data_IF_285144104911
#
_entry.id   IF_285144104911
#
_cell.length_a   1.000
_cell.length_b   1.000
_cell.length_c   1.000
_cell.angle_alpha   90.00
_cell.angle_beta   90.00
_cell.angle_gamma   90.00
#
_symmetry.space_group_name_H-M   'P 1'
#
loop_
_entity.id
_entity.type
_entity.pdbx_description
1 polymer ?
#
# COMPACT_ATOMS: atom_id res chain seq x y z
N UNK A 1 0.29 11.00 19.56
CA UNK A 1 1.17 10.53 18.11
C UNK A 1 0.85 11.60 17.24
N UNK A 2 2.41 11.60 16.19
CA UNK A 2 1.86 12.66 15.39
C UNK A 2 0.75 11.60 13.88
N UNK A 3 -0.14 13.00 13.11
CA UNK A 3 -0.53 12.52 12.16
C UNK A 3 0.78 11.81 10.87
N UNK A 4 1.06 11.29 10.21
CA UNK A 4 1.74 10.72 9.18
C UNK A 4 1.10 10.77 7.72
N UNK A 5 -0.08 10.73 7.59
CA UNK A 5 -0.68 10.87 6.57
C UNK A 5 -2.25 12.05 7.09
N UNK A 6 -2.25 12.87 6.39
CA UNK A 6 -3.77 13.76 6.98
C UNK A 6 -4.26 14.43 5.63
N UNK A 7 -5.45 13.50 5.50
CA UNK A 7 -6.15 14.76 4.48
C UNK A 7 -7.03 15.62 5.16
N UNK A 8 -7.64 16.36 4.48
CA UNK A 8 -8.22 17.85 5.02
C UNK A 8 -9.10 18.42 3.48
N UNK A 9 -10.43 18.04 4.09
CA UNK A 9 -10.89 18.76 3.24
C UNK A 9 -10.77 18.15 1.58
N UNK A 10 -10.48 16.63 1.27
CA UNK A 10 -10.25 16.26 0.00
C UNK A 10 -11.61 16.01 -0.80
N UNK A 11 -11.51 16.40 -1.96
CA UNK A 11 -12.72 16.00 -3.15
C UNK A 11 -12.01 15.43 -3.98
N UNK A 12 -12.75 14.67 -4.45
CA UNK A 12 -12.38 14.18 -5.78
C UNK A 12 -13.55 14.39 -7.09
N UNK A 13 -13.52 14.99 -7.94
CA UNK A 13 -14.32 14.50 -9.17
C UNK A 13 -14.08 14.18 -10.56
N UNK A 14 -14.87 13.47 -10.96
CA UNK A 14 -13.98 13.02 -12.76
C UNK A 14 -15.25 13.36 -13.58
N UNK A 15 -15.39 14.45 -14.42
CA UNK A 15 -16.07 15.45 -15.04
C UNK A 15 -17.08 15.77 -13.57
N UNK A 16 -18.89 15.62 -14.19
CA UNK A 16 -19.97 16.11 -12.83
C UNK A 16 -19.77 14.93 -11.90
N UNK A 17 -19.03 13.82 -11.55
CA UNK A 17 -19.42 12.69 -10.98
C UNK A 17 -18.28 12.97 -9.87
N UNK A 18 -18.61 13.05 -8.56
CA UNK A 18 -18.05 13.50 -7.38
C UNK A 18 -17.80 12.09 -6.46
N UNK A 19 -16.85 11.70 -6.97
CA UNK A 19 -16.53 10.19 -6.44
C UNK A 19 -15.85 10.14 -4.96
N UNK A 20 -15.23 11.66 -4.34
CA UNK A 20 -14.81 11.64 -2.85
C UNK A 20 -15.50 13.03 -2.62
N UNK A 21 -15.93 13.28 -1.37
CA UNK A 21 -16.94 14.35 -0.85
C UNK A 21 -16.34 14.84 0.59
N UNK A 22 -15.56 15.81 0.57
CA UNK A 22 -14.96 16.31 1.90
C UNK A 22 -14.14 15.34 2.92
N UNK A 23 -13.08 14.60 2.41
CA UNK A 23 -13.14 13.60 3.29
C UNK A 23 -11.98 14.14 4.03
N UNK A 24 -12.13 14.32 5.26
CA UNK A 24 -10.98 14.45 6.59
C UNK A 24 -10.56 12.86 7.56
N UNK A 25 -9.53 12.84 7.59
CA UNK A 25 -8.96 11.74 7.64
C UNK A 25 -7.57 11.69 8.45
N UNK A 26 -6.82 11.60 9.71
CA UNK A 26 -5.89 11.48 9.83
C UNK A 26 -5.09 10.10 10.17
N UNK A 27 -3.80 9.59 10.01
CA UNK A 27 -3.36 7.83 9.74
C UNK A 27 -2.23 8.41 10.64
N UNK A 28 -2.12 7.76 11.86
CA UNK A 28 -1.20 7.57 13.17
C UNK A 28 -0.32 6.87 12.42
N UNK A 29 1.20 7.77 13.17
CA UNK A 29 2.44 6.70 12.42
C UNK A 29 2.76 5.61 13.11
N UNK A 30 2.49 4.72 12.06
CA UNK A 30 3.02 2.74 13.04
C UNK A 30 1.11 2.18 12.97
N UNK A 31 0.04 3.39 12.65
CA UNK A 31 -1.13 2.55 12.50
C UNK A 31 -1.21 1.84 11.27
N UNK A 32 -2.32 0.69 11.34
CA UNK A 32 -2.45 -0.42 10.32
C UNK A 32 -4.10 0.97 9.86
N UNK A 33 -4.04 1.44 9.41
CA UNK A 33 -5.53 2.10 9.02
C UNK A 33 -6.58 1.45 7.86
N UNK A 34 -7.44 0.81 7.73
CA UNK A 34 -8.41 0.20 6.63
C UNK A 34 -9.23 1.39 6.23
N UNK A 35 -9.70 1.47 4.96
CA UNK A 35 -10.84 2.03 4.00
C UNK A 35 -11.60 0.72 3.82
N UNK A 36 -12.77 0.74 4.52
CA UNK A 36 -13.37 -0.55 4.35
C UNK A 36 -15.28 -0.01 3.45
N UNK A 37 -15.35 -0.61 2.51
CA UNK A 37 -16.98 -0.32 1.79
C UNK A 37 -17.09 -0.89 0.78
N UNK A 38 -18.15 -0.46 -0.28
CA UNK A 38 -18.87 -1.12 -0.86
C UNK A 38 -17.79 -0.54 -2.50
N UNK A 39 -17.93 -1.37 -3.28
CA UNK A 39 -17.06 -0.91 -4.61
C UNK A 39 -17.44 0.27 -5.16
N UNK A 40 -16.95 1.09 -5.29
CA UNK A 40 -16.94 2.33 -6.28
C UNK A 40 -17.54 3.88 -5.20
N UNK A 41 -17.47 3.30 -3.78
CA UNK A 41 -17.71 4.32 -3.00
C UNK A 41 -16.20 5.50 -2.50
N UNK A 42 -15.31 5.60 -3.40
CA UNK A 42 -13.85 6.31 -3.70
C UNK A 42 -12.89 5.45 -2.67
N UNK A 43 -12.51 4.65 -2.08
CA UNK A 43 -11.44 3.75 -1.38
C UNK A 43 -9.81 3.65 -2.34
N UNK A 44 -9.90 3.46 -3.43
CA UNK A 44 -9.15 3.00 -4.34
C UNK A 44 -8.62 4.79 -4.98
N UNK A 45 -9.76 5.46 -4.72
CA UNK A 45 -9.53 6.82 -5.54
C UNK A 45 -8.78 7.37 -4.29
N UNK A 46 -8.66 7.58 -3.06
CA UNK A 46 -8.76 8.18 -1.93
C UNK A 46 -6.89 7.34 -2.05
N UNK A 47 -6.60 6.15 -2.24
CA UNK A 47 -5.28 5.73 -1.62
C UNK A 47 -4.48 5.96 -3.18
N UNK A 48 -4.88 6.73 -4.31
CA UNK A 48 -4.24 6.61 -5.04
C UNK A 48 -3.96 8.32 -5.59
N UNK A 49 -4.40 9.04 -4.64
CA UNK A 49 -4.60 10.40 -4.12
C UNK A 49 -3.36 11.10 -3.39
N UNK A 50 -3.19 9.91 -2.42
CA UNK A 50 -2.25 10.08 -1.43
C UNK A 50 -0.51 9.50 -2.19
N UNK A 51 -0.97 8.18 -2.86
CA UNK A 51 -0.02 8.03 -3.57
C UNK A 51 0.83 9.27 -4.80
N UNK A 52 -0.28 10.05 -5.02
CA UNK A 52 0.19 10.45 -6.33
C UNK A 52 -0.20 10.25 -7.72
N UNK A 53 -0.85 9.19 -7.95
CA UNK A 53 -1.74 8.76 -9.23
C UNK A 53 -2.65 9.23 -9.68
N UNK A 54 -3.44 10.18 -8.91
CA UNK A 54 -4.85 11.25 -9.14
C UNK A 54 -4.45 12.40 -8.36
N UNK A 55 -4.85 13.38 -9.05
CA UNK A 55 -5.05 14.81 -8.24
C UNK A 55 -6.21 14.89 -7.70
N UNK A 56 -6.27 15.56 -6.34
CA UNK A 56 -7.07 15.73 -5.52
C UNK A 56 -7.86 16.86 -6.65
N UNK A 57 -9.47 17.04 -6.26
CA UNK A 57 -10.40 18.46 -7.31
C UNK A 57 -9.81 19.68 -6.19
N UNK A 58 -10.25 19.65 -4.79
CA UNK A 58 -9.53 20.49 -3.97
C UNK A 58 -9.32 19.68 -2.87
N UNK A 59 -8.94 20.14 -1.46
CA UNK A 59 -8.30 20.16 -0.13
C UNK A 59 -7.14 19.77 -0.44
N UNK A 60 -6.65 19.11 0.69
CA UNK A 60 -5.28 19.06 1.28
C UNK A 60 -4.63 17.83 1.45
N UNK A 61 -3.72 17.20 1.12
CA UNK A 61 -2.94 15.79 1.39
C UNK A 61 -1.71 16.49 1.91
N UNK A 62 -1.25 15.20 3.20
CA UNK A 62 -0.22 15.77 4.08
C UNK A 62 0.35 14.33 4.14
N UNK A 63 1.66 14.34 3.84
CA UNK A 63 2.60 13.33 4.37
C UNK A 63 3.85 13.46 4.59
N UNK A 64 3.60 13.14 6.28
CA UNK A 64 5.07 13.62 7.34
C UNK A 64 4.98 15.22 7.79
N UNK A 65 3.86 15.47 7.92
CA UNK A 65 3.20 16.74 7.47
C UNK A 65 3.49 17.66 6.46
N UNK A 66 4.21 17.36 5.54
CA UNK A 66 4.53 18.06 4.42
C UNK A 66 3.24 17.93 3.70
N UNK A 67 2.97 18.82 2.55
CA UNK A 67 1.70 18.90 1.47
C UNK A 67 2.21 18.33 0.35
N UNK A 68 1.66 17.15 -0.30
CA UNK A 68 2.14 16.91 -1.79
C UNK A 68 1.54 16.68 -2.84
N UNK A 69 0.22 17.68 -2.74
CA UNK A 69 -0.20 18.05 -4.22
C UNK A 69 0.94 18.01 -5.15
N UNK A 70 1.60 19.00 -4.93
CA UNK A 70 2.37 19.47 -6.48
C UNK A 70 3.89 18.44 -6.67
N UNK A 71 4.21 17.35 -5.60
CA UNK A 71 4.93 15.97 -5.51
C UNK A 71 4.35 15.36 -6.05
N UNK A 72 5.54 14.81 -7.32
CA UNK A 72 5.25 13.60 -7.95
C UNK A 72 5.40 12.08 -7.16
N UNK A 73 4.50 11.51 -7.63
CA UNK A 73 4.64 9.69 -6.95
C UNK A 73 5.59 9.30 -6.46
N UNK A 74 7.12 9.26 -7.27
CA UNK A 74 8.36 8.95 -6.42
C UNK A 74 9.21 9.96 -5.56
N UNK A 75 8.44 11.47 -5.46
CA UNK A 75 8.71 11.82 -4.32
C UNK A 75 7.81 12.06 -3.16
N UNK A 76 7.27 11.29 -3.14
CA UNK A 76 6.27 11.03 -1.80
C UNK A 76 6.85 9.84 -1.10
N UNK A 77 7.10 9.82 0.22
CA UNK A 77 7.79 8.78 0.95
C UNK A 77 6.17 7.84 1.47
N UNK A 78 5.63 7.30 0.36
CA UNK A 78 4.88 6.55 0.24
C UNK A 78 5.24 5.51 -0.92
N UNK A 79 4.72 3.93 -0.67
CA UNK A 79 5.39 3.14 -1.47
C UNK A 79 3.27 2.10 -1.78
N UNK A 80 3.31 1.60 -2.82
CA UNK A 80 2.11 1.34 -3.05
C UNK A 80 2.04 -0.15 -3.90
N UNK A 81 1.11 -1.32 -3.05
CA UNK A 81 1.26 -2.65 -3.33
C UNK A 81 -0.33 -2.60 -4.37
N UNK A 82 -0.23 -2.50 -5.57
CA UNK A 82 -1.39 -2.95 -6.69
C UNK A 82 -2.16 -3.90 -6.24
N UNK A 83 -3.61 -4.20 -6.47
CA UNK A 83 -4.56 -5.34 -6.47
C UNK A 83 -3.92 -6.23 -7.50
N UNK A 84 -3.51 -6.32 -8.70
CA UNK A 84 -3.16 -7.22 -9.38
C UNK A 84 -1.39 -7.08 -9.18
N UNK A 85 -0.78 -6.84 -8.15
CA UNK A 85 0.65 -7.21 -7.59
C UNK A 85 1.47 -6.34 -8.80
N UNK A 86 1.37 -5.82 -9.86
CA UNK A 86 1.94 -4.73 -10.92
C UNK A 86 3.58 -5.74 -11.00
N UNK A 87 3.66 -6.78 -10.61
CA UNK A 87 5.11 -7.05 -10.76
C UNK A 87 5.93 -7.50 -12.59
N UNK A 88 6.84 -6.99 -12.93
CA UNK A 88 7.84 -6.95 -14.10
C UNK A 88 7.93 -8.14 -14.48
N UNK A 89 7.01 -8.66 -15.61
CA UNK A 89 6.73 -10.33 -16.21
C UNK A 89 8.39 -10.37 -16.82
N UNK A 90 8.85 -9.83 -17.03
CA UNK A 90 10.07 -10.28 -17.84
C UNK A 90 11.34 -10.08 -16.53
N UNK A 91 11.28 -9.34 -15.76
CA UNK A 91 12.32 -9.07 -14.20
C UNK A 91 12.18 -10.65 -13.39
N UNK A 92 13.18 -11.00 -13.03
CA UNK A 92 13.60 -12.17 -11.94
C UNK A 92 12.56 -11.50 -10.64
N UNK A 93 12.19 -12.21 -9.75
CA UNK A 93 12.06 -12.05 -8.52
C UNK A 93 13.09 -10.97 -7.68
N UNK A 94 14.36 -11.47 -7.67
CA UNK A 94 15.70 -10.70 -7.40
C UNK A 94 15.70 -8.74 -7.71
N UNK A 95 15.35 -8.56 -9.45
CA UNK A 95 15.07 -7.80 -10.44
C UNK A 95 13.99 -6.63 -9.69
N UNK A 96 13.00 -7.54 -9.45
CA UNK A 96 11.63 -6.78 -8.90
C UNK A 96 11.46 -6.73 -7.78
N UNK A 97 12.25 -7.00 -6.46
CA UNK A 97 12.62 -6.37 -5.30
C UNK A 97 13.35 -5.09 -5.81
N UNK A 98 14.41 -5.46 -6.54
CA UNK A 98 15.70 -4.50 -6.82
C UNK A 98 15.59 -3.06 -7.58
N UNK A 99 14.67 -3.03 -7.80
CA UNK A 99 14.39 -2.17 -9.15
C UNK A 99 14.25 -0.79 -8.57
N UNK A 100 13.72 -0.35 -7.39
CA UNK A 100 13.77 0.52 -6.89
C UNK A 100 15.62 1.41 -6.49
N UNK A 101 16.27 0.77 -5.70
CA UNK A 101 17.29 0.77 -5.61
C UNK A 101 18.46 0.72 -6.80
N UNK A 102 17.91 0.34 -7.95
CA UNK A 102 18.48 -0.07 -9.21
C UNK A 102 18.31 1.52 -9.85
N UNK A 103 16.93 2.32 -9.23
CA UNK A 103 16.91 3.29 -10.17
C UNK A 103 17.65 4.35 -9.59
N UNK A 104 17.71 4.41 -7.96
CA UNK A 104 18.20 4.75 -6.92
C UNK A 104 19.82 4.77 -7.01
N UNK A 105 20.41 3.95 -7.84
CA UNK A 105 21.70 3.79 -8.43
C UNK A 105 22.55 3.55 -7.02
N UNK A 106 21.91 2.88 -6.89
CA UNK A 106 22.70 2.64 -5.03
C UNK A 106 23.88 1.09 -5.84
N UNK A 107 25.01 1.14 -4.74
CA UNK A 107 25.80 -0.17 -4.74
C UNK A 107 25.60 -1.15 -5.32
N UNK A 108 26.40 -2.54 -6.08
CA UNK A 108 26.00 -3.62 -6.30
C UNK A 108 25.29 -4.53 -5.22
N UNK A 109 26.49 -4.50 -3.98
CA UNK A 109 26.85 -5.05 -3.02
C UNK A 109 25.42 -4.42 -1.65
N UNK A 110 25.12 -3.45 -2.35
CA UNK A 110 24.31 -2.92 -0.84
C UNK A 110 22.51 -3.47 -1.22
N UNK A 111 22.36 -3.50 -2.55
CA UNK A 111 21.70 -4.05 -3.59
C UNK A 111 21.42 -5.69 -3.14
N UNK A 112 22.16 -5.99 -3.43
CA UNK A 112 22.21 -7.58 -2.89
C UNK A 112 22.12 -8.09 -1.68
N UNK A 113 22.91 -7.19 -0.77
CA UNK A 113 22.20 -7.28 0.87
C UNK A 113 21.31 -7.00 0.82
N UNK A 114 20.47 -5.80 0.57
CA UNK A 114 19.07 -5.62 1.31
C UNK A 114 17.69 -6.58 0.74
N UNK A 115 18.22 -6.99 -1.30
CA UNK A 115 17.74 -7.95 -1.76
C UNK A 115 17.27 -9.50 -0.88
N UNK A 116 18.22 -10.36 -0.53
CA UNK A 116 18.36 -10.68 0.48
C UNK A 116 17.73 -10.84 1.75
N UNK A 117 17.95 -9.64 2.85
CA UNK A 117 17.28 -9.52 3.83
C UNK A 117 15.33 -8.91 3.75
N UNK A 118 15.20 -8.73 2.32
CA UNK A 118 13.89 -8.92 2.03
C UNK A 118 13.48 -9.79 2.03
N UNK A 119 14.09 -11.04 1.08
CA UNK A 119 13.49 -12.32 0.50
C UNK A 119 13.36 -13.17 1.82
N UNK A 120 14.67 -13.21 3.10
CA UNK A 120 14.09 -13.94 4.50
C UNK A 120 12.76 -13.32 4.69
N UNK A 121 12.88 -12.05 4.92
CA UNK A 121 11.81 -11.40 5.88
C UNK A 121 10.48 -11.39 5.21
N UNK A 122 10.20 -11.90 3.63
CA UNK A 122 8.75 -12.39 2.97
C UNK A 122 9.16 -13.92 3.01
N UNK A 123 10.10 -14.61 3.50
CA UNK A 123 10.14 -16.32 2.87
C UNK A 123 10.56 -16.72 2.08
N UNK A 124 10.85 -16.25 0.86
CA UNK A 124 11.26 -16.05 -0.64
C UNK A 124 12.40 -16.67 -0.64
N UNK A 125 13.50 -17.26 0.33
CA UNK A 125 14.71 -17.58 0.22
C UNK A 125 14.69 -18.35 -0.50
N UNK A 126 15.77 -18.04 -1.54
CA UNK A 126 15.95 -19.38 -2.72
C UNK A 126 15.31 -19.43 -4.46
N UNK A 127 14.23 -18.46 -4.15
CA UNK A 127 13.31 -17.84 -4.92
C UNK A 127 14.21 -16.73 -6.27
N UNK A 128 15.18 -16.22 -5.80
CA UNK A 128 15.53 -14.52 -6.14
C UNK A 128 15.73 -14.93 -7.96
N UNK A 129 16.03 -16.24 -8.85
CA UNK A 129 15.82 -16.25 -10.07
C UNK A 129 14.98 -16.72 -10.85
N UNK A 130 13.76 -16.65 -9.86
CA UNK A 130 12.31 -17.27 -10.88
C UNK A 130 11.72 -16.31 -11.31
N UNK A 131 11.06 -16.12 -12.47
CA UNK A 131 10.21 -15.21 -12.64
C UNK A 131 8.24 -14.87 -12.51
N UNK A 132 8.08 -13.88 -12.47
CA UNK A 132 6.92 -14.13 -11.82
C UNK A 132 5.93 -15.21 -12.20
N UNK A 133 5.27 -15.46 -13.31
CA UNK A 133 4.89 -16.68 -13.97
C UNK A 133 4.80 -17.69 -12.90
N UNK A 134 6.27 -18.18 -13.04
CA UNK A 134 6.37 -19.37 -12.08
C UNK A 134 6.30 -19.14 -10.42
N UNK A 135 5.05 -18.35 -10.31
CA UNK A 135 5.10 -18.04 -9.07
C UNK A 135 3.18 -18.16 -7.93
N UNK A 136 3.29 -18.99 -7.35
CA UNK A 136 1.61 -18.80 -6.60
C UNK A 136 1.37 -17.63 -6.68
N UNK A 137 -0.36 -17.01 -6.73
CA UNK A 137 -0.46 -15.66 -6.34
C UNK A 137 -0.46 -15.53 -4.73
N UNK A 138 0.10 -15.62 -3.82
CA UNK A 138 0.49 -15.49 -2.62
C UNK A 138 2.04 -15.28 -2.45
N UNK A 139 2.79 -15.91 -3.13
CA UNK A 139 3.74 -15.68 -3.41
C UNK A 139 4.29 -14.42 -4.75
N UNK A 140 3.43 -14.24 -5.59
CA UNK A 140 3.69 -13.09 -6.02
C UNK A 140 3.17 -11.89 -5.07
N UNK A 141 2.46 -11.75 -4.41
CA UNK A 141 2.26 -10.62 -3.40
C UNK A 141 3.57 -10.68 -2.68
N UNK A 142 3.66 -11.66 -2.06
CA UNK A 142 5.15 -11.40 -1.02
C UNK A 142 6.17 -10.73 -2.12
N UNK A 143 6.33 -10.88 -3.14
CA UNK A 143 7.08 -9.79 -3.97
C UNK A 143 7.07 -8.68 -4.07
N UNK A 144 5.62 -8.44 -4.47
CA UNK A 144 5.16 -6.98 -4.60
C UNK A 144 5.38 -5.96 -3.15
N UNK A 145 4.74 -6.79 -1.91
CA UNK A 145 5.43 -6.52 -0.94
C UNK A 145 6.79 -5.94 -0.40
N UNK A 146 7.99 -6.96 -0.88
CA UNK A 146 9.24 -6.89 -0.92
C UNK A 146 9.58 -5.42 -1.28
N UNK A 147 8.99 -5.95 -2.74
CA UNK A 147 9.52 -4.33 -3.59
C UNK A 147 8.62 -3.12 -3.41
N UNK A 148 7.89 -3.08 -2.88
CA UNK A 148 7.57 -1.85 -1.51
C UNK A 148 8.49 -1.11 -0.67
N UNK A 149 9.15 -2.45 0.27
CA UNK A 149 9.26 -1.82 1.70
C UNK A 149 11.14 -1.84 0.97
N UNK A 150 11.34 -2.34 -0.02
CA UNK A 150 13.15 -2.11 0.11
C UNK A 150 13.35 -0.55 -0.18
N UNK A 151 12.28 0.19 -0.14
CA UNK A 151 12.77 1.43 -0.16
C UNK A 151 12.67 2.24 1.52
N UNK A 152 12.57 1.49 1.89
CA UNK A 152 11.93 1.61 3.42
C UNK A 152 10.71 3.28 3.60
N UNK A 153 9.37 3.08 3.20
CA UNK A 153 8.96 4.08 2.73
C UNK A 153 8.02 4.35 4.39
N UNK A 154 7.81 5.39 4.72
CA UNK A 154 7.07 5.64 6.21
C UNK A 154 5.51 4.94 5.67
N UNK A 155 4.96 5.34 4.51
CA UNK A 155 3.61 4.22 4.81
C UNK A 155 3.37 3.53 3.47
N UNK A 156 2.89 2.49 3.55
CA UNK A 156 2.58 1.56 2.63
C UNK A 156 1.55 1.20 2.26
N UNK A 157 1.33 1.67 1.08
CA UNK A 157 -0.67 1.83 0.87
C UNK A 157 -1.32 0.40 0.18
N UNK A 158 -1.77 -0.24 0.49
CA UNK A 158 -2.23 -1.59 0.02
C UNK A 158 -3.24 -1.42 -0.62
N UNK A 159 -3.81 -2.05 -2.10
CA UNK A 159 -5.07 -1.75 -2.97
C UNK A 159 -5.37 -3.29 -3.04
N UNK A 160 -6.70 -3.59 -2.36
CA UNK A 160 -7.13 -5.20 -2.14
C UNK A 160 -5.98 -5.70 -2.59
N UNK A 161 -5.45 -6.08 -1.70
CA UNK A 161 -4.16 -7.35 -2.12
C UNK A 161 -4.27 -8.57 -2.17
N UNK A 162 -4.88 -8.44 -1.21
CA UNK A 162 -5.97 -10.29 -1.06
C UNK A 162 -6.68 -10.72 -1.91
N UNK A 163 -7.27 -9.76 -2.51
CA UNK A 163 -8.72 -9.81 -3.22
C UNK A 163 -8.50 -11.21 -3.95
N UNK A 164 -7.03 -11.47 -4.83
CA UNK A 164 -6.66 -12.01 -6.07
C UNK A 164 -6.41 -14.08 -5.67
N UNK A 165 -6.76 -13.89 -4.02
CA UNK A 165 -6.15 -15.05 -2.79
C UNK A 165 -7.28 -15.92 -2.94
N UNK A 166 -7.29 -17.60 -3.22
CA UNK A 166 -8.36 -18.00 -2.09
C UNK A 166 -8.16 -18.36 -0.75
N UNK A 167 -9.69 -18.39 -0.21
CA UNK A 167 -9.68 -18.41 1.15
C UNK A 167 -8.92 -18.53 2.60
N UNK A 168 -7.83 -20.22 2.39
CA UNK A 168 -7.07 -20.33 2.58
C UNK A 168 -5.63 -19.63 2.76
N UNK A 169 -5.06 -18.95 1.78
CA UNK A 169 -3.79 -18.40 1.51
C UNK A 169 -4.59 -16.59 1.70
N UNK A 170 -5.44 -16.35 1.81
CA UNK A 170 -6.06 -15.14 2.14
C UNK A 170 -5.60 -14.90 3.64
N UNK A 171 -6.63 -15.93 4.73
CA UNK A 171 -6.19 -16.44 6.09
C UNK A 171 -4.74 -16.27 6.24
N UNK A 172 -3.94 -16.81 5.97
CA UNK A 172 -2.27 -16.72 6.48
C UNK A 172 -1.49 -15.87 5.72
N UNK A 173 -2.66 -15.09 4.67
CA UNK A 173 -1.74 -13.23 4.37
C UNK A 173 -1.80 -12.12 5.01
N UNK A 174 -2.87 -12.45 5.40
CA UNK A 174 -3.61 -11.87 6.72
C UNK A 174 -2.67 -11.49 7.88
N UNK A 175 -2.30 -12.81 8.30
CA UNK A 175 -1.42 -13.05 9.67
C UNK A 175 -0.09 -12.23 9.14
N UNK A 176 0.31 -12.53 8.39
CA UNK A 176 1.81 -12.64 7.89
C UNK A 176 1.76 -10.92 7.28
N UNK A 177 1.10 -10.35 7.30
CA UNK A 177 0.77 -8.62 7.00
C UNK A 177 0.78 -8.05 8.19
N UNK A 178 -0.09 -8.29 8.86
CA UNK A 178 -0.16 -7.44 10.11
C UNK A 178 1.41 -7.78 11.48
N UNK A 179 1.85 -8.70 11.24
CA UNK A 179 3.31 -9.54 11.91
C UNK A 179 3.89 -8.61 10.62
N UNK A 180 4.09 -8.07 10.27
CA UNK A 180 4.86 -7.60 9.13
C UNK A 180 5.37 -6.22 9.30
N UNK A 181 3.53 -5.73 9.28
CA UNK A 181 3.30 -3.85 10.08
C UNK A 181 4.29 -4.25 11.28
N UNK A 182 3.57 -4.75 12.55
CA UNK A 182 4.05 -4.52 13.49
C UNK A 182 5.69 -4.62 13.40
N UNK A 183 6.23 -5.64 12.99
CA UNK A 183 7.84 -5.91 13.29
C UNK A 183 8.38 -4.55 12.79
N UNK A 184 7.69 -4.52 11.67
CA UNK A 184 8.65 -2.90 11.34
C UNK A 184 8.41 -1.49 11.61
N UNK A 185 7.10 -1.62 12.53
CA UNK A 185 6.51 -0.35 12.49
C UNK A 185 6.16 0.63 11.58
N UNK A 186 5.80 0.18 10.71
CA UNK A 186 5.42 1.27 9.96
C UNK A 186 3.90 1.65 9.38
N UNK A 187 3.29 2.61 8.77
CA UNK A 187 2.20 2.82 8.67
C UNK A 187 1.44 1.75 7.75
N UNK A 188 0.42 1.00 7.60
CA UNK A 188 -0.26 1.24 6.25
C UNK A 188 -1.89 1.75 6.05
N UNK A 189 -1.66 2.03 4.76
CA UNK A 189 -3.30 2.26 4.30
C UNK A 189 -3.90 1.33 3.24
N UNK A 190 -4.81 0.53 4.37
CA UNK A 190 -5.29 -0.78 3.53
C UNK A 190 -6.26 -0.67 3.11
N UNK A 191 -7.31 -1.10 1.74
CA UNK A 191 -8.23 -0.85 0.98
C UNK A 191 -8.74 -2.40 0.79
N UNK A 192 -9.81 -2.58 1.38
CA UNK A 192 -10.67 -3.74 1.20
C UNK A 192 -12.49 -3.15 1.26
N UNK A 193 -13.33 -4.45 0.52
CA UNK A 193 -14.59 -4.91 0.93
C UNK A 193 -15.04 -5.82 1.34
N UNK A 194 -13.92 -6.82 1.99
CA UNK A 194 -13.78 -7.94 3.05
C UNK A 194 -14.36 -7.24 4.87
N UNK A 195 -15.08 -7.36 5.49
CA UNK A 195 -15.43 -6.69 6.41
C UNK A 195 -14.03 -7.92 7.72
N UNK A 196 -14.02 -8.83 7.22
CA UNK A 196 -13.19 -9.81 8.03
C UNK A 196 -11.82 -9.42 7.80
N UNK A 197 -11.10 -9.04 6.63
CA UNK A 197 -9.93 -8.79 6.64
C UNK A 197 -9.61 -7.16 7.60
N UNK A 198 -10.71 -6.35 7.62
CA UNK A 198 -10.92 -5.36 8.00
C UNK A 198 -10.81 -5.40 9.79
N UNK A 199 -11.48 -6.18 10.51
CA UNK A 199 -11.60 -6.76 12.06
C UNK A 199 -10.44 -7.07 12.09
N UNK A 200 -9.52 -8.12 11.47
CA UNK A 200 -8.72 -9.14 11.45
C UNK A 200 -7.63 -8.10 11.89
N UNK A 201 -7.08 -7.14 10.80
CA UNK A 201 -5.71 -6.47 10.49
C UNK A 201 -5.62 -5.39 11.32
N UNK A 202 -6.59 -4.16 11.08
CA UNK A 202 -6.37 -3.19 11.51
C UNK A 202 -6.27 -2.19 13.13
N UNK A 203 -5.91 -1.39 13.30
CA UNK A 203 -5.90 -1.10 14.35
C UNK A 203 -7.17 0.05 14.13
N UNK A 204 -7.66 0.91 13.20
CA UNK A 204 -8.99 1.43 13.36
C UNK A 204 -9.23 1.29 11.54
N UNK A 205 -10.64 1.18 11.45
CA UNK A 205 -11.04 1.50 9.96
C UNK A 205 -12.32 2.68 10.16
N UNK A 206 -11.83 3.00 8.54
CA UNK A 206 -13.01 4.02 8.61
C UNK A 206 -13.49 3.10 7.44
N UNK A 207 -14.99 3.38 7.27
CA UNK A 207 -16.43 2.72 6.68
C UNK A 207 -17.18 4.27 5.92
N UNK A 208 -16.53 4.10 4.68
CA UNK A 208 -16.68 4.95 3.22
C UNK A 208 -17.69 3.82 3.00
N UNK A 209 -18.93 5.01 2.55
CA UNK A 209 -20.28 5.15 1.69
C UNK A 209 -19.72 6.22 0.68
N UNK A 210 -20.44 5.86 -0.61
CA UNK A 210 -20.82 7.29 -1.85
C UNK A 210 -19.74 8.28 -1.63
N UNK A 211 -18.40 8.58 -1.09
CA UNK A 211 -17.44 9.58 -1.30
C UNK A 211 -17.04 9.66 -0.05
N UNK A 212 -18.23 9.54 1.10
CA UNK A 212 -17.80 9.81 2.43
C UNK A 212 -17.56 8.97 3.58
N UNK A 213 -16.72 9.32 4.49
CA UNK A 213 -16.85 8.14 5.64
C UNK A 213 -17.85 8.20 6.64
N UNK A 214 -18.70 7.28 6.44
CA UNK A 214 -19.76 7.36 7.78
C UNK A 214 -19.50 7.12 9.31
N UNK A 215 -18.32 6.44 9.23
CA UNK A 215 -18.04 6.37 11.02
C UNK A 215 -16.59 5.68 10.45
N UNK A 216 -15.60 6.03 11.55
CA UNK A 216 -14.37 5.58 12.16
C UNK A 216 -14.02 5.68 13.71
N UNK A 217 -13.61 4.27 13.63
CA UNK A 217 -12.98 3.55 14.89
C UNK A 217 -12.13 2.33 15.01
#
# INVERSE_FOLDING_TARGET
MSAIVSLINVEKSFGKNKVVKSMNIEVKEGEFLTLLGPSGCGKTTTLRMIAGFEDATSGIIKVQGVRVEDKEPFERDVNTVFQNYALFPHMTVFDNIAYGLKIKKRPKDEIKKRVNEMLDLVQLKGYENRKPDALSGGQKQRVAIARALINNPKVLLLDEPLGALDLKLRKQMQVELKRLQKKLGITFVYVTHDQEEALTMSDRIAVMNEGVIEQLG
#
